data_IF_120281385227
#
_entry.id   IF_120281385227
#
_cell.length_a   1.000
_cell.length_b   1.000
_cell.length_c   1.000
_cell.angle_alpha   90.00
_cell.angle_beta   90.00
_cell.angle_gamma   90.00
#
_symmetry.space_group_name_H-M   'P 1'
#
loop_
_entity.id
_entity.type
_entity.pdbx_description
1 polymer ?
#
# COMPACT_ATOMS: atom_id res chain seq x y z
N UNK A 1 0.69 -3.47 40.83
CA UNK A 1 0.08 -2.77 40.13
C UNK A 1 0.28 -3.62 38.46
N UNK A 2 -1.15 -3.05 37.70
CA UNK A 2 -1.26 -4.14 36.62
C UNK A 2 0.05 -3.78 35.52
N UNK A 3 0.47 -4.65 34.48
CA UNK A 3 1.30 -4.68 33.35
C UNK A 3 0.70 -3.73 32.77
N UNK A 4 1.05 -2.71 32.27
CA UNK A 4 0.40 -1.78 30.86
C UNK A 4 0.42 -2.39 29.63
N UNK A 5 -0.69 -2.20 29.04
CA UNK A 5 -0.85 -2.62 27.85
C UNK A 5 0.00 -2.47 26.74
N UNK A 6 0.23 -3.49 26.30
CA UNK A 6 1.25 -3.52 25.19
C UNK A 6 0.81 -2.37 24.21
N UNK A 7 -1.05 -2.17 23.64
CA UNK A 7 -1.08 -2.02 22.51
C UNK A 7 -1.18 -0.15 23.45
N UNK A 8 -0.85 0.72 22.77
CA UNK A 8 -1.03 2.08 23.60
C UNK A 8 -1.03 2.83 22.42
N UNK A 9 -2.11 4.18 22.72
CA UNK A 9 -2.38 4.93 21.81
C UNK A 9 -0.97 5.63 21.03
N UNK A 10 0.38 6.34 21.39
CA UNK A 10 1.37 6.34 21.22
C UNK A 10 1.49 5.69 19.81
N UNK A 11 1.57 4.24 20.51
CA UNK A 11 1.62 3.07 19.13
C UNK A 11 0.75 2.98 17.83
N UNK A 12 -0.36 3.30 18.11
CA UNK A 12 -1.58 3.34 17.38
C UNK A 12 -0.93 4.20 16.54
N UNK A 13 -0.74 5.52 16.83
CA UNK A 13 -0.42 6.94 16.15
C UNK A 13 0.90 6.54 15.02
N UNK A 14 1.97 6.23 16.08
CA UNK A 14 2.99 5.91 15.06
C UNK A 14 2.96 4.92 14.09
N UNK A 15 2.02 3.43 14.30
CA UNK A 15 1.66 3.23 12.74
C UNK A 15 0.85 3.27 12.02
N UNK A 16 -0.18 4.58 12.70
CA UNK A 16 -0.77 4.96 11.82
C UNK A 16 -0.27 5.86 10.38
N UNK A 17 0.81 6.58 11.25
CA UNK A 17 1.85 7.93 11.12
C UNK A 17 2.51 7.25 9.50
N UNK A 18 3.00 6.15 9.93
CA UNK A 18 4.39 5.14 8.88
C UNK A 18 3.35 4.51 8.19
N UNK A 19 2.10 4.12 8.19
CA UNK A 19 1.37 3.83 7.09
C UNK A 19 0.68 4.69 6.11
N UNK A 20 0.50 5.90 6.71
CA UNK A 20 -0.31 7.33 5.90
C UNK A 20 1.19 8.10 5.10
N UNK A 21 2.65 7.45 5.58
CA UNK A 21 3.61 7.51 4.61
C UNK A 21 3.67 6.79 3.47
N UNK A 22 2.90 5.75 3.64
CA UNK A 22 3.06 4.59 2.16
C UNK A 22 4.29 3.61 2.73
N UNK A 23 4.30 3.68 3.79
CA UNK A 23 5.43 2.20 4.69
C UNK A 23 4.54 1.07 4.98
N UNK A 24 5.32 -0.32 4.39
CA UNK A 24 4.44 -1.40 4.83
C UNK A 24 4.03 -1.61 6.09
N UNK A 25 3.11 -2.39 6.30
CA UNK A 25 3.06 -3.04 7.67
C UNK A 25 4.22 -3.32 8.55
N UNK A 26 5.01 -3.91 8.42
CA UNK A 26 6.26 -4.80 8.83
C UNK A 26 6.88 -3.17 9.20
N UNK A 27 6.99 -2.40 8.01
CA UNK A 27 7.77 -1.14 8.64
C UNK A 27 7.27 -0.65 10.03
N UNK A 28 5.88 0.04 9.40
CA UNK A 28 5.18 0.32 10.01
C UNK A 28 5.22 -0.23 11.46
N UNK A 29 5.15 -1.55 11.99
CA UNK A 29 5.32 -2.22 13.05
C UNK A 29 6.62 -2.02 13.86
N UNK A 30 7.74 -1.87 13.07
CA UNK A 30 9.13 -1.56 13.35
C UNK A 30 9.40 -0.36 14.03
N UNK A 31 8.65 0.64 12.87
CA UNK A 31 8.56 1.76 13.84
C UNK A 31 7.72 2.28 14.86
N UNK A 32 7.14 1.70 15.15
CA UNK A 32 6.29 1.46 16.43
C UNK A 32 7.28 0.92 17.53
N UNK A 33 8.27 0.43 16.99
CA UNK A 33 8.78 -0.41 18.34
C UNK A 33 8.28 -1.58 18.60
N UNK A 34 7.33 -2.29 17.86
CA UNK A 34 7.30 -3.76 17.90
C UNK A 34 7.32 -4.48 16.94
N UNK A 35 7.60 -6.03 17.09
CA UNK A 35 7.53 -7.05 16.04
C UNK A 35 6.15 -7.11 15.21
N UNK A 36 6.21 -6.99 13.79
CA UNK A 36 5.01 -7.44 12.82
C UNK A 36 3.82 -8.40 13.56
N UNK A 37 4.24 -9.67 14.20
CA UNK A 37 3.22 -10.40 14.58
C UNK A 37 2.39 -9.75 15.89
N UNK A 38 3.09 -8.78 16.52
CA UNK A 38 2.40 -8.25 17.43
C UNK A 38 1.30 -7.47 16.94
N UNK A 39 1.33 -6.71 15.59
CA UNK A 39 0.44 -6.05 14.80
C UNK A 39 -0.11 -6.43 14.31
N UNK A 40 -0.03 -7.65 13.42
CA UNK A 40 -0.99 -8.43 13.41
C UNK A 40 -2.42 -8.89 14.45
N UNK A 41 -1.27 -9.06 16.01
CA UNK A 41 -2.29 -9.60 17.04
C UNK A 41 -3.27 -8.32 17.37
N UNK A 42 -2.88 -7.26 17.31
CA UNK A 42 -3.70 -6.06 17.53
C UNK A 42 -4.45 -6.10 16.70
N UNK A 43 -4.34 -6.06 15.29
CA UNK A 43 -5.52 -5.78 14.38
C UNK A 43 -6.51 -7.07 14.23
N UNK A 44 -6.32 -8.23 14.98
CA UNK A 44 -7.01 -8.90 14.96
C UNK A 44 -8.13 -9.04 16.14
N UNK A 45 -7.33 -8.22 17.07
CA UNK A 45 -8.22 -8.44 18.62
C UNK A 45 -8.52 -6.96 18.74
N UNK A 46 -8.84 -5.98 17.75
CA UNK A 46 -8.68 -4.28 17.50
C UNK A 46 -9.57 -3.79 16.29
N UNK A 47 -11.01 -4.09 16.25
CA UNK A 47 -11.52 -3.99 14.59
C UNK A 47 -11.45 -2.09 14.65
N UNK A 48 -11.61 -1.69 15.64
CA UNK A 48 -11.32 -0.11 15.36
C UNK A 48 -10.11 0.00 14.30
N UNK A 49 -8.63 0.00 15.48
CA UNK A 49 -7.54 0.13 15.01
C UNK A 49 -7.44 -0.67 13.37
N UNK A 50 -8.45 -2.04 13.09
CA UNK A 50 -7.91 -2.65 12.10
C UNK A 50 -8.54 -1.64 10.81
N UNK A 51 -9.51 -1.02 11.35
CA UNK A 51 -10.39 -0.37 10.05
C UNK A 51 -9.71 0.84 9.80
N UNK A 52 -9.12 1.73 11.08
CA UNK A 52 -7.92 3.23 10.74
C UNK A 52 -7.56 2.39 10.18
N UNK A 53 -6.67 1.37 10.60
CA UNK A 53 -5.12 1.26 9.67
C UNK A 53 -5.41 1.09 8.06
N UNK A 54 -6.43 0.06 7.29
CA UNK A 54 -7.45 0.09 6.46
C UNK A 54 -7.10 1.62 5.44
N UNK A 55 -8.28 2.34 6.66
CA UNK A 55 -8.69 3.79 5.72
C UNK A 55 -7.46 4.25 5.77
N UNK A 56 -6.72 4.42 6.22
CA UNK A 56 -5.10 4.71 5.93
C UNK A 56 -4.39 4.70 4.97
N UNK A 57 -4.38 3.21 4.43
CA UNK A 57 -3.62 2.06 3.49
C UNK A 57 -4.89 2.95 2.26
N UNK A 58 -6.04 3.18 2.12
CA UNK A 58 -7.06 3.44 0.92
C UNK A 58 -6.41 4.84 0.45
N UNK A 59 -6.42 5.80 1.89
CA UNK A 59 -6.25 7.46 1.63
C UNK A 59 -4.26 7.19 0.74
N UNK A 60 -3.68 6.83 1.10
CA UNK A 60 -2.34 6.76 0.33
C UNK A 60 -2.45 6.18 -0.98
N UNK A 61 -3.70 5.12 -1.10
CA UNK A 61 -3.56 4.05 -2.34
C UNK A 61 -4.11 5.59 -3.35
N UNK A 62 -5.23 5.89 -2.78
CA UNK A 62 -6.15 6.92 -3.84
C UNK A 62 -5.07 8.44 -4.01
N UNK A 63 -4.13 8.52 -2.57
CA UNK A 63 -3.10 10.16 -2.80
C UNK A 63 -2.19 9.71 -4.30
N UNK A 64 -1.93 8.61 -4.57
CA UNK A 64 -0.98 7.89 -5.21
C UNK A 64 -0.97 8.17 -6.57
N UNK A 65 -2.83 7.68 -6.71
CA UNK A 65 -3.25 7.61 -8.07
C UNK A 65 -3.82 8.98 -8.62
N UNK A 66 -3.79 10.04 -7.92
CA UNK A 66 -4.40 11.37 -7.75
C UNK A 66 -2.76 12.08 -8.21
N UNK A 67 -1.53 11.79 -7.91
CA UNK A 67 -0.50 12.08 -8.19
C UNK A 67 0.03 11.29 -9.89
N UNK A 68 -0.50 10.22 -10.07
CA UNK A 68 0.26 10.01 -10.85
C UNK A 68 -1.07 10.72 -12.11
N UNK A 69 -2.20 10.89 -12.07
CA UNK A 69 -2.97 11.33 -12.66
C UNK A 69 -2.37 13.10 -12.90
N UNK A 70 -1.94 13.38 -11.85
CA UNK A 70 -1.39 14.93 -11.80
C UNK A 70 -0.21 14.92 -13.42
N UNK A 71 0.70 13.84 -12.58
CA UNK A 71 1.82 13.67 -13.95
C UNK A 71 1.46 13.15 -15.58
N UNK A 72 0.61 12.57 -15.32
CA UNK A 72 0.06 12.12 -16.71
C UNK A 72 -0.98 13.27 -17.25
N UNK A 73 -0.94 14.94 -16.74
CA UNK A 73 -1.43 15.80 -17.72
C UNK A 73 -0.10 16.37 -18.09
N UNK A 74 1.05 16.47 -17.95
CA UNK A 74 2.27 16.92 -18.23
C UNK A 74 3.12 15.59 -19.39
N UNK A 75 3.29 14.04 -18.68
CA UNK A 75 4.42 13.68 -19.65
C UNK A 75 2.94 12.19 -19.68
N UNK A 76 2.51 12.39 -21.05
CA UNK A 76 2.13 11.44 -21.76
C UNK A 76 2.46 9.57 -21.65
N UNK A 77 3.79 9.59 -20.94
CA UNK A 77 4.43 8.55 -20.28
C UNK A 77 3.87 7.92 -19.33
N UNK A 78 3.27 9.00 -18.55
CA UNK A 78 2.55 8.91 -16.97
C UNK A 78 1.25 8.31 -17.34
N UNK A 79 0.31 8.50 -18.01
CA UNK A 79 -0.74 8.21 -19.02
C UNK A 79 -0.46 7.35 -19.70
N UNK A 80 0.68 6.33 -20.45
CA UNK A 80 0.41 5.38 -20.80
C UNK A 80 1.01 4.33 -20.05
N UNK A 81 1.96 4.25 -18.68
CA UNK A 81 2.35 3.89 -17.84
C UNK A 81 1.31 3.18 -16.62
N UNK A 82 0.38 3.97 -17.03
CA UNK A 82 -1.17 4.43 -15.57
C UNK A 82 -2.17 3.37 -16.52
N UNK A 83 -2.30 3.71 -17.84
CA UNK A 83 -3.36 2.72 -18.66
C UNK A 83 -3.13 1.04 -18.92
N UNK A 84 -1.76 0.90 -18.45
CA UNK A 84 -0.96 -0.32 -18.75
C UNK A 84 -1.41 -1.04 -17.91
N UNK A 85 -1.31 -0.54 -16.39
CA UNK A 85 -1.41 -1.33 -15.19
C UNK A 85 -2.63 -1.66 -15.06
N UNK A 86 -3.81 -0.25 -15.04
CA UNK A 86 -5.12 -0.32 -14.67
C UNK A 86 -5.76 -1.43 -15.88
N UNK A 87 -5.63 -1.61 -16.91
CA UNK A 87 -6.25 -1.78 -18.07
C UNK A 87 -5.48 -3.12 -18.82
N UNK A 88 -4.68 -3.95 -18.30
CA UNK A 88 -3.56 -4.70 -18.88
C UNK A 88 -4.15 -5.33 -20.39
N UNK A 89 -5.25 -5.78 -20.47
CA UNK A 89 -5.94 -6.48 -21.34
C UNK A 89 -5.57 -5.52 -22.52
N UNK A 90 -6.45 -4.16 -22.64
CA UNK A 90 -6.35 -2.98 -23.36
C UNK A 90 -5.19 -2.44 -23.84
N UNK A 91 -4.43 -1.98 -22.99
CA UNK A 91 -3.43 -1.59 -23.43
C UNK A 91 -1.68 -2.25 -22.77
N UNK A 92 -1.87 -3.25 -22.22
CA UNK A 92 -0.82 -3.90 -22.16
C UNK A 92 -0.06 -3.99 -23.30
N UNK A 93 1.70 -4.42 -23.37
CA UNK A 93 2.46 -4.70 -24.23
C UNK A 93 1.90 -6.33 -24.96
N UNK A 94 1.35 -6.04 -25.85
CA UNK A 94 1.39 -7.22 -26.58
C UNK A 94 2.69 -7.52 -27.28
N UNK A 95 3.82 -9.00 -27.36
CA UNK A 95 4.34 -9.20 -27.58
C UNK A 95 4.60 -10.06 -28.85
N UNK A 96 4.92 -9.26 -30.13
CA UNK A 96 4.06 -10.35 -31.27
C UNK A 96 5.67 -11.88 -31.40
N UNK A 97 5.64 -12.99 -31.39
CA UNK A 97 6.68 -13.56 -31.05
C UNK A 97 5.86 -14.43 -32.30
N UNK A 98 6.98 -14.29 -33.76
CA UNK A 98 7.13 -15.26 -34.74
C UNK A 98 8.11 -16.88 -34.26
N UNK A 99 7.11 -17.25 -34.41
CA UNK A 99 7.58 -18.66 -34.17
C UNK A 99 7.74 -19.48 -35.39
N UNK A 100 8.92 -19.47 -36.41
CA UNK A 100 9.33 -20.03 -37.38
C UNK A 100 9.73 -21.36 -36.95
N UNK A 101 8.78 -22.60 -37.32
CA UNK A 101 9.48 -23.76 -37.08
C UNK A 101 9.53 -24.53 -38.48
N UNK A 102 10.66 -24.77 -38.33
CA UNK A 102 11.27 -25.23 -39.60
C UNK A 102 11.35 -26.84 -39.55
N UNK A 103 10.41 -27.66 -40.84
CA UNK A 103 9.97 -29.20 -40.62
C UNK A 103 11.52 -29.70 -41.11
#
# INVERSE_FOLDING_TARGET
MPRPPKLTPERQERVLAAIGAGATRKAAASYAGVDESTLYRWLKRNASFASLLRAREDEVEVRACAEIQQAASADWRAAAWWLERRRPADYGRTDRVDLNVRL
#
